data_IF_747716969873
#
_entry.id   IF_747716969873
#
_cell.length_a   1.000
_cell.length_b   1.000
_cell.length_c   1.000
_cell.angle_alpha   90.00
_cell.angle_beta   90.00
_cell.angle_gamma   90.00
#
_symmetry.space_group_name_H-M   'P 1'
#
loop_
_entity.id
_entity.type
_entity.pdbx_description
1 polymer ?
#
# COMPACT_ATOMS: atom_id res chain seq x y z
N UNK A 1 41.72 -61.21 -7.47
CA UNK A 1 40.60 -61.31 -7.38
C UNK A 1 40.40 -59.42 -6.92
N UNK A 2 39.10 -58.85 -8.37
CA UNK A 2 39.34 -57.29 -8.46
C UNK A 2 37.86 -57.02 -8.58
N UNK A 3 37.53 -56.39 -7.61
CA UNK A 3 36.16 -55.74 -7.25
C UNK A 3 36.06 -54.48 -7.99
N UNK A 4 35.24 -54.23 -9.08
CA UNK A 4 34.66 -53.64 -9.87
C UNK A 4 33.53 -52.36 -8.99
N UNK A 5 34.08 -51.42 -8.68
CA UNK A 5 32.66 -50.90 -7.46
C UNK A 5 31.97 -49.96 -8.90
N UNK A 6 30.86 -50.19 -10.03
CA UNK A 6 30.33 -49.24 -10.33
C UNK A 6 29.59 -48.60 -9.87
N UNK A 7 29.76 -46.79 -10.38
CA UNK A 7 29.38 -45.57 -10.17
C UNK A 7 28.32 -45.64 -10.93
N UNK A 8 27.25 -45.67 -10.64
CA UNK A 8 25.67 -45.08 -10.94
C UNK A 8 25.37 -43.60 -11.10
N UNK A 9 25.42 -43.22 -11.89
CA UNK A 9 24.91 -42.02 -12.50
C UNK A 9 23.31 -41.28 -12.09
N UNK A 10 23.40 -40.62 -11.63
CA UNK A 10 21.81 -40.28 -11.04
C UNK A 10 21.66 -39.13 -12.23
N UNK A 11 20.60 -39.28 -13.02
CA UNK A 11 20.30 -38.23 -14.02
C UNK A 11 19.84 -37.37 -13.87
N UNK A 12 19.68 -36.15 -14.19
CA UNK A 12 20.36 -35.00 -13.46
C UNK A 12 19.27 -34.48 -14.47
N UNK A 13 18.28 -33.92 -12.88
CA UNK A 13 17.26 -33.01 -12.89
C UNK A 13 16.73 -32.53 -14.34
N UNK A 14 15.35 -32.73 -14.48
CA UNK A 14 14.53 -32.05 -15.77
C UNK A 14 14.51 -30.31 -14.89
N UNK A 15 14.65 -29.57 -15.69
CA UNK A 15 13.97 -28.34 -15.42
C UNK A 15 12.58 -28.17 -15.49
N UNK A 16 11.74 -27.55 -14.62
CA UNK A 16 10.57 -27.53 -14.66
C UNK A 16 10.07 -25.98 -15.48
N UNK A 17 9.78 -26.44 -16.30
CA UNK A 17 9.31 -24.93 -17.35
C UNK A 17 8.58 -24.34 -16.57
N UNK A 18 8.93 -23.19 -16.27
CA UNK A 18 7.66 -22.02 -15.68
C UNK A 18 6.56 -22.03 -16.24
N UNK A 19 5.24 -22.27 -15.38
CA UNK A 19 4.11 -22.71 -16.40
C UNK A 19 3.82 -21.04 -17.50
N UNK A 20 3.62 -21.64 -18.46
CA UNK A 20 2.99 -20.89 -19.79
C UNK A 20 2.03 -19.41 -18.67
N UNK A 21 2.63 -18.91 -18.80
CA UNK A 21 1.70 -17.42 -18.07
C UNK A 21 0.56 -17.09 -19.33
N UNK A 22 -0.54 -17.36 -18.63
CA UNK A 22 -2.10 -17.22 -19.67
C UNK A 22 -1.78 -15.60 -19.77
N UNK A 23 -2.28 -15.13 -21.18
CA UNK A 23 -2.26 -13.70 -21.11
C UNK A 23 -3.30 -12.95 -20.55
N UNK A 24 -3.03 -11.87 -19.89
CA UNK A 24 -4.13 -10.84 -19.05
C UNK A 24 -5.50 -11.23 -19.71
N UNK A 25 -6.80 -11.26 -19.22
CA UNK A 25 -7.70 -11.25 -19.67
C UNK A 25 -8.37 -9.53 -19.75
N UNK A 26 -8.01 -8.64 -20.69
CA UNK A 26 -8.67 -7.16 -20.57
C UNK A 26 -9.79 -6.99 -21.09
N UNK A 27 -10.77 -7.91 -21.90
CA UNK A 27 -11.94 -7.92 -22.10
C UNK A 27 -12.94 -7.29 -21.29
N UNK A 28 -13.24 -8.10 -19.95
CA UNK A 28 -13.64 -8.17 -18.64
C UNK A 28 -13.68 -6.61 -17.68
N UNK A 29 -12.60 -6.13 -18.28
CA UNK A 29 -11.97 -5.30 -17.54
C UNK A 29 -11.99 -3.96 -18.06
N UNK A 30 -12.38 -4.03 -19.44
CA UNK A 30 -12.74 -2.88 -20.53
C UNK A 30 -14.53 -2.93 -20.04
N UNK A 31 -14.98 -3.76 -20.52
CA UNK A 31 -16.28 -3.74 -20.60
C UNK A 31 -17.18 -3.46 -19.03
N UNK A 32 -16.52 -3.54 -17.92
CA UNK A 32 -16.48 -3.14 -16.72
C UNK A 32 -16.04 -1.96 -16.44
N UNK A 33 -15.19 -1.27 -16.94
CA UNK A 33 -15.22 0.04 -16.70
C UNK A 33 -15.63 1.21 -17.70
N UNK A 34 -16.26 0.27 -18.52
CA UNK A 34 -17.51 1.19 -19.61
C UNK A 34 -18.66 1.36 -19.13
N UNK A 35 -19.19 0.15 -18.14
CA UNK A 35 -20.68 0.14 -18.01
C UNK A 35 -20.42 0.80 -16.60
N UNK A 36 -19.49 1.01 -15.79
CA UNK A 36 -19.16 1.97 -14.32
C UNK A 36 -19.49 3.70 -14.72
N UNK A 37 -18.66 3.65 -16.12
CA UNK A 37 -18.97 5.13 -16.82
C UNK A 37 -20.49 5.13 -17.69
N UNK A 38 -21.09 4.45 -17.28
CA UNK A 38 -22.12 4.22 -18.31
C UNK A 38 -22.07 4.75 -19.56
N UNK A 39 -20.78 4.37 -20.47
CA UNK A 39 -20.88 4.54 -21.63
C UNK A 39 -21.24 3.21 -22.73
N UNK A 40 -21.94 3.22 -23.72
CA UNK A 40 -22.49 1.85 -24.64
C UNK A 40 -21.30 1.70 -25.53
N UNK A 41 -21.49 0.73 -26.13
CA UNK A 41 -20.84 0.26 -27.08
C UNK A 41 -20.09 1.51 -28.16
N UNK A 42 -20.93 1.93 -28.15
CA UNK A 42 -20.73 2.79 -29.55
C UNK A 42 -19.38 3.94 -28.92
N UNK A 43 -19.93 4.50 -27.72
CA UNK A 43 -19.46 5.80 -27.20
C UNK A 43 -18.28 5.74 -27.10
N UNK A 44 -18.11 4.31 -26.41
CA UNK A 44 -16.18 4.07 -26.27
C UNK A 44 -15.72 3.80 -27.62
N UNK A 45 -16.30 2.88 -28.49
CA UNK A 45 -15.46 2.73 -29.63
C UNK A 45 -15.03 4.17 -30.85
N UNK A 46 -16.62 4.81 -30.34
CA UNK A 46 -15.84 6.35 -31.66
C UNK A 46 -15.08 7.17 -30.46
N UNK A 47 -14.95 7.32 -28.98
CA UNK A 47 -14.11 7.93 -28.35
C UNK A 47 -12.41 7.45 -28.19
N UNK A 48 -12.53 5.85 -28.17
CA UNK A 48 -11.15 5.74 -28.65
C UNK A 48 -10.75 5.27 -30.26
N UNK A 49 -11.49 5.46 -31.01
CA UNK A 49 -11.39 5.23 -32.71
C UNK A 49 -11.15 4.01 -32.89
N UNK A 50 -11.92 3.39 -32.43
CA UNK A 50 -11.57 1.86 -32.36
C UNK A 50 -13.14 1.35 -32.98
N UNK A 51 -13.49 0.50 -33.94
CA UNK A 51 -14.98 -0.07 -34.62
C UNK A 51 -15.17 -1.17 -33.55
N UNK A 52 -16.64 -0.69 -34.02
CA UNK A 52 -17.48 -1.31 -32.71
C UNK A 52 -17.58 -2.90 -32.46
N UNK A 53 -17.27 -3.54 -33.35
CA UNK A 53 -17.38 -4.85 -33.82
C UNK A 53 -16.13 -5.26 -33.15
N UNK A 54 -14.70 -4.47 -33.48
CA UNK A 54 -13.26 -4.93 -32.68
C UNK A 54 -13.57 -4.98 -31.13
N UNK A 55 -13.95 -3.60 -30.85
CA UNK A 55 -14.56 -3.27 -29.21
C UNK A 55 -15.00 -4.25 -28.81
N UNK A 56 -16.11 -4.98 -29.60
CA UNK A 56 -17.17 -5.75 -29.05
C UNK A 56 -16.59 -7.49 -28.98
N UNK A 57 -15.98 -7.42 -29.77
CA UNK A 57 -14.77 -9.02 -29.79
C UNK A 57 -13.92 -8.76 -28.63
N UNK A 58 -12.92 -7.63 -27.66
CA UNK A 58 -12.33 -7.10 -27.29
C UNK A 58 -12.85 -7.89 -25.69
N UNK A 59 -14.08 -7.14 -25.98
CA UNK A 59 -14.96 -7.19 -24.48
C UNK A 59 -15.24 -8.71 -24.30
N UNK A 60 -15.20 -9.39 -25.23
CA UNK A 60 -15.85 -11.05 -25.17
C UNK A 60 -14.52 -11.91 -24.72
N UNK A 61 -13.51 -11.08 -24.58
CA UNK A 61 -12.03 -12.00 -25.00
C UNK A 61 -11.90 -12.87 -26.08
N UNK A 62 -12.17 -12.55 -27.22
CA UNK A 62 -12.38 -12.89 -28.67
C UNK A 62 -11.38 -12.56 -29.43
N UNK A 63 -10.30 -11.16 -29.05
CA UNK A 63 -9.65 -10.88 -29.71
C UNK A 63 -8.81 -10.11 -28.59
N UNK A 64 -7.70 -9.99 -28.91
CA UNK A 64 -6.29 -9.34 -27.86
C UNK A 64 -6.85 -8.51 -28.44
N UNK A 65 -6.57 -6.85 -28.24
CA UNK A 65 -5.69 -5.45 -28.56
C UNK A 65 -4.60 -5.53 -28.71
N UNK A 66 -4.14 -5.10 -29.71
CA UNK A 66 -2.73 -4.51 -30.01
C UNK A 66 -2.32 -3.60 -28.88
N UNK A 67 -1.15 -3.15 -28.84
CA UNK A 67 -0.45 -1.96 -27.45
C UNK A 67 -1.35 -0.81 -27.78
N UNK A 68 -1.54 -0.25 -29.20
CA UNK A 68 -1.77 0.68 -29.85
C UNK A 68 -3.45 0.84 -29.79
N UNK A 69 -4.33 -0.25 -29.61
CA UNK A 69 -5.42 -0.68 -29.27
C UNK A 69 -5.88 -0.20 -28.32
N UNK A 70 -4.97 -1.02 -27.02
CA UNK A 70 -4.91 -0.93 -25.48
C UNK A 70 -5.00 0.53 -25.07
N UNK A 71 -3.77 1.51 -25.59
CA UNK A 71 -3.69 2.58 -25.18
C UNK A 71 -4.87 3.74 -25.76
N UNK A 72 -5.31 3.50 -26.69
CA UNK A 72 -6.56 4.66 -27.16
C UNK A 72 -7.54 3.70 -26.05
N UNK A 73 -7.72 2.75 -26.01
CA UNK A 73 -9.02 2.32 -25.42
C UNK A 73 -8.91 3.13 -23.56
N UNK A 74 -7.41 2.85 -23.45
CA UNK A 74 -7.40 3.44 -21.94
C UNK A 74 -7.14 4.79 -22.01
N UNK A 75 -6.93 5.95 -22.69
CA UNK A 75 -7.10 7.33 -22.67
C UNK A 75 -8.26 7.70 -22.85
N UNK A 76 -9.75 6.82 -23.95
CA UNK A 76 -10.60 7.17 -23.64
C UNK A 76 -11.80 6.90 -22.14
N UNK A 77 -11.28 5.81 -21.23
CA UNK A 77 -11.56 5.48 -20.53
C UNK A 77 -11.21 6.20 -19.53
N UNK A 78 -9.94 6.81 -19.17
CA UNK A 78 -9.08 7.90 -18.04
C UNK A 78 -8.23 7.40 -17.17
N UNK A 79 -7.69 5.80 -17.55
CA UNK A 79 -6.88 5.38 -17.21
C UNK A 79 -5.56 4.81 -17.88
N UNK A 80 -5.01 4.03 -16.93
CA UNK A 80 -3.14 3.81 -17.47
C UNK A 80 -3.33 2.54 -18.09
N UNK A 81 -2.37 2.11 -18.94
CA UNK A 81 -2.18 1.17 -19.20
C UNK A 81 -2.12 0.02 -18.16
N UNK A 82 -1.16 -0.19 -17.52
CA UNK A 82 -0.95 -0.69 -16.30
C UNK A 82 -2.27 -0.93 -15.25
N UNK A 83 -3.11 -0.04 -15.32
CA UNK A 83 -4.55 -0.32 -14.71
C UNK A 83 -5.51 -1.19 -15.36
N UNK A 84 -5.15 -1.30 -16.94
CA UNK A 84 -5.90 -2.30 -17.69
C UNK A 84 -5.42 -3.51 -17.95
N UNK A 85 -4.06 -3.77 -17.36
CA UNK A 85 -3.68 -5.14 -17.15
C UNK A 85 -3.11 -5.71 -15.81
N UNK A 86 -3.36 -5.01 -14.92
CA UNK A 86 -3.69 -5.20 -13.74
C UNK A 86 -5.10 -5.60 -13.45
N UNK A 87 -4.98 -7.11 -13.01
CA UNK A 87 -6.32 -8.20 -12.70
C UNK A 87 -7.12 -6.86 -11.66
N UNK A 88 -8.03 -6.80 -11.61
CA UNK A 88 -8.96 -7.07 -10.07
C UNK A 88 -8.71 -7.84 -9.05
N UNK A 89 -7.95 -7.43 -8.33
CA UNK A 89 -7.95 -8.09 -7.14
C UNK A 89 -9.23 -8.28 -6.74
N UNK A 90 -9.72 -9.71 -6.40
CA UNK A 90 -11.14 -9.36 -5.78
C UNK A 90 -11.17 -8.84 -4.68
N UNK A 91 -12.36 -8.20 -3.77
CA UNK A 91 -12.03 -7.52 -2.33
C UNK A 91 -11.75 -8.37 -1.58
N UNK A 92 -10.68 -8.74 -1.34
CA UNK A 92 -9.91 -9.73 -0.42
C UNK A 92 -10.98 -9.01 1.12
N UNK A 93 -11.51 -9.92 1.07
CA UNK A 93 -13.21 -9.81 2.58
C UNK A 93 -12.04 -9.23 3.71
N UNK A 94 -11.03 -9.95 3.85
CA UNK A 94 -9.89 -10.13 4.66
C UNK A 94 -8.65 -10.03 4.31
N UNK A 95 -7.42 -8.97 4.09
CA UNK A 95 -6.38 -8.49 3.92
C UNK A 95 -5.38 -8.54 5.45
N UNK A 96 -4.53 -9.44 5.04
CA UNK A 96 -3.58 -9.75 6.33
C UNK A 96 -2.03 -9.04 5.70
N UNK A 97 -1.75 -8.36 6.27
CA UNK A 97 -0.08 -7.85 6.01
C UNK A 97 0.50 -8.08 7.38
N UNK A 98 1.51 -9.10 6.73
CA UNK A 98 2.81 -9.60 7.54
C UNK A 98 3.87 -8.84 8.47
N UNK A 99 4.85 -8.78 9.05
CA UNK A 99 5.50 -8.24 9.53
C UNK A 99 6.28 -7.46 9.09
N UNK A 100 6.86 -7.76 7.54
CA UNK A 100 7.63 -7.73 6.79
C UNK A 100 7.34 -7.00 5.66
N UNK A 101 5.59 -7.07 5.56
CA UNK A 101 5.34 -6.24 4.39
C UNK A 101 4.23 -5.13 5.25
N UNK A 102 5.12 -4.63 6.70
CA UNK A 102 4.72 -3.42 6.84
C UNK A 102 5.47 -2.46 6.91
N UNK A 103 5.69 -1.38 6.04
CA UNK A 103 6.00 0.13 6.09
C UNK A 103 7.13 0.18 7.23
N UNK A 104 8.32 0.64 7.33
CA UNK A 104 9.00 0.85 8.14
C UNK A 104 9.73 2.84 7.99
N UNK A 105 9.40 3.52 8.41
CA UNK A 105 10.15 5.10 8.17
C UNK A 105 11.21 5.18 9.73
N UNK A 106 12.18 5.78 9.38
CA UNK A 106 13.43 5.80 10.38
C UNK A 106 14.18 7.20 10.17
N UNK A 107 13.95 7.89 11.47
CA UNK A 107 14.55 9.44 11.39
C UNK A 107 16.33 8.75 11.46
N UNK A 108 17.10 10.10 10.59
CA UNK A 108 18.20 9.78 10.05
C UNK A 108 19.12 9.20 11.27
N UNK A 109 18.56 10.24 12.62
CA UNK A 109 19.36 10.19 13.73
C UNK A 109 18.84 8.66 14.79
N UNK A 110 18.13 7.89 14.00
CA UNK A 110 17.98 6.86 14.99
C UNK A 110 17.06 6.99 16.19
N UNK A 111 16.72 8.20 16.04
CA UNK A 111 15.78 8.41 17.49
C UNK A 111 14.08 8.56 17.52
N UNK A 112 14.07 7.84 16.53
CA UNK A 112 12.30 7.03 16.39
C UNK A 112 12.34 6.08 15.08
N UNK A 113 11.37 5.31 15.17
CA UNK A 113 10.76 4.36 14.38
C UNK A 113 9.26 4.76 14.37
N UNK A 114 8.79 4.46 12.96
CA UNK A 114 7.45 4.71 12.72
C UNK A 114 6.99 3.30 11.36
N UNK A 115 6.35 2.55 11.94
CA UNK A 115 6.19 1.51 11.41
C UNK A 115 4.29 1.87 10.82
N UNK A 116 4.25 1.70 9.75
CA UNK A 116 3.20 2.68 9.11
C UNK A 116 1.80 1.03 8.79
N UNK A 117 0.95 0.95 9.72
CA UNK A 117 -0.16 0.15 9.94
C UNK A 117 -1.56 0.72 9.33
N UNK A 118 -1.17 1.65 8.99
CA UNK A 118 -2.46 2.18 8.44
C UNK A 118 -2.56 2.11 7.06
N UNK A 119 -3.44 1.35 6.23
CA UNK A 119 -3.65 1.52 4.51
C UNK A 119 -3.14 2.97 3.62
N UNK A 120 -2.33 2.57 2.73
CA UNK A 120 -1.86 3.45 1.69
C UNK A 120 -3.23 4.58 1.35
N UNK A 121 -3.80 4.10 1.19
CA UNK A 121 -5.25 4.69 0.47
C UNK A 121 -6.28 5.88 1.63
N UNK A 122 -6.07 5.63 2.75
CA UNK A 122 -6.41 6.91 3.53
C UNK A 122 -5.27 7.45 4.06
N UNK A 123 -4.15 7.53 3.29
CA UNK A 123 -2.90 8.44 3.54
C UNK A 123 -3.50 10.34 3.09
N UNK A 124 -3.17 10.72 4.13
CA UNK A 124 -4.08 12.19 3.85
C UNK A 124 -5.43 12.54 4.71
N UNK A 125 -5.83 11.27 5.04
CA UNK A 125 -6.95 11.41 5.58
C UNK A 125 -7.07 10.66 7.04
N UNK A 126 -6.63 9.53 7.02
CA UNK A 126 -6.36 8.90 8.62
C UNK A 126 -5.63 8.06 8.48
N UNK A 127 -4.20 8.06 9.52
CA UNK A 127 -3.53 7.62 9.33
C UNK A 127 -2.96 6.59 10.69
N UNK A 128 -2.17 5.46 10.94
CA UNK A 128 -1.77 5.39 11.94
C UNK A 128 -0.42 4.55 12.07
N UNK A 129 0.48 4.35 13.14
CA UNK A 129 1.59 3.98 13.48
C UNK A 129 1.80 3.46 14.80
N UNK A 130 2.46 2.14 14.91
CA UNK A 130 3.53 2.26 15.51
C UNK A 130 4.18 2.79 16.06
N UNK A 131 4.72 3.95 16.94
CA UNK A 131 5.88 4.69 17.19
C UNK A 131 6.67 4.07 18.03
N UNK A 132 8.05 4.01 18.01
CA UNK A 132 8.79 3.15 18.67
C UNK A 132 10.01 4.65 18.85
N UNK A 133 9.99 4.81 20.07
CA UNK A 133 11.18 5.50 20.56
C UNK A 133 12.68 5.28 21.56
N UNK A 134 13.59 5.11 21.20
CA UNK A 134 14.74 4.30 22.01
C UNK A 134 14.65 5.36 23.49
N UNK A 135 15.54 5.05 24.18
CA UNK A 135 15.46 6.47 25.61
C UNK A 135 16.47 7.34 24.97
N UNK A 136 15.84 8.46 25.44
CA UNK A 136 15.93 9.92 24.78
C UNK A 136 16.03 10.14 24.10
N UNK A 137 15.14 9.33 22.69
CA UNK A 137 14.46 9.26 21.63
C UNK A 137 13.44 10.11 21.11
N UNK A 138 13.24 11.41 20.26
CA UNK A 138 12.18 11.60 19.85
C UNK A 138 11.78 12.05 18.46
N UNK A 139 10.34 12.10 18.65
CA UNK A 139 9.58 12.37 17.10
C UNK A 139 9.30 13.79 17.21
N UNK A 140 10.27 14.87 16.23
CA UNK A 140 9.44 16.53 16.61
C UNK A 140 9.08 16.72 14.93
N UNK A 141 7.16 17.53 15.09
CA UNK A 141 7.12 17.63 13.89
C UNK A 141 6.57 18.80 13.88
N UNK A 142 6.83 19.41 12.83
CA UNK A 142 6.02 20.49 11.96
C UNK A 142 4.77 20.53 12.07
N UNK A 143 3.92 21.57 12.01
CA UNK A 143 2.36 21.87 11.94
C UNK A 143 2.10 20.97 10.99
N UNK A 144 1.17 20.49 10.74
CA UNK A 144 0.22 19.54 9.90
C UNK A 144 -0.67 20.52 9.63
N UNK A 145 -1.58 20.27 8.44
CA UNK A 145 -2.37 21.00 8.01
C UNK A 145 -3.65 21.38 9.02
N UNK A 146 -4.00 22.47 8.91
CA UNK A 146 -5.38 23.04 9.98
C UNK A 146 -6.58 22.42 10.39
N UNK A 147 -6.38 21.85 11.12
CA UNK A 147 -7.40 21.53 11.87
C UNK A 147 -6.81 19.33 12.06
N UNK A 148 -5.89 19.32 11.62
CA UNK A 148 -5.15 17.92 11.48
C UNK A 148 -4.93 17.62 13.87
N UNK A 149 -5.31 16.71 13.81
CA UNK A 149 -5.84 15.78 15.36
C UNK A 149 -4.77 14.72 15.55
N UNK A 150 -4.14 14.46 16.31
CA UNK A 150 -3.40 13.47 16.74
C UNK A 150 -3.85 12.93 18.03
N UNK A 151 -3.93 11.44 18.14
CA UNK A 151 -4.13 10.87 19.80
C UNK A 151 -2.82 9.77 19.66
N UNK A 152 -2.62 9.67 20.42
CA UNK A 152 -1.19 8.82 21.37
C UNK A 152 -1.82 8.17 22.32
N UNK A 153 -1.88 6.87 22.20
CA UNK A 153 -1.58 5.94 23.49
C UNK A 153 -0.45 5.02 23.57
N UNK A 154 -0.09 4.91 24.76
CA UNK A 154 1.32 4.67 24.97
C UNK A 154 1.12 2.95 25.47
N UNK A 155 1.67 2.25 25.02
CA UNK A 155 1.50 0.80 24.81
C UNK A 155 2.85 -0.11 25.81
N UNK A 156 4.15 0.98 25.77
CA UNK A 156 4.87 0.10 26.74
C UNK A 156 6.10 1.54 27.03
N UNK A 157 6.42 1.57 28.21
CA UNK A 157 7.31 2.51 28.64
C UNK A 157 6.59 4.06 29.24
N UNK A 158 7.17 4.95 29.17
CA UNK A 158 6.27 6.13 29.22
C UNK A 158 6.81 7.36 28.02
N UNK A 159 6.10 7.97 28.04
CA UNK A 159 6.33 9.53 27.08
C UNK A 159 6.14 10.47 27.38
N UNK A 160 6.37 11.89 27.02
CA UNK A 160 6.46 12.86 27.12
C UNK A 160 5.72 13.84 25.70
N UNK A 161 4.61 14.34 26.20
CA UNK A 161 3.70 15.39 24.47
C UNK A 161 4.20 16.54 24.70
N UNK A 162 4.80 17.72 23.81
CA UNK A 162 4.91 18.60 24.31
C UNK A 162 3.69 19.24 22.56
N UNK A 163 3.17 20.02 22.69
CA UNK A 163 1.82 21.07 22.13
C UNK A 163 1.52 22.04 22.05
N UNK A 164 1.28 23.05 21.42
CA UNK A 164 1.02 24.15 22.14
C UNK A 164 2.47 24.33 22.76
N UNK A 165 1.34 25.21 24.33
CA UNK A 165 2.36 25.54 25.22
C UNK A 165 1.84 24.32 26.53
N UNK A 166 1.66 23.31 25.98
CA UNK A 166 1.56 22.08 27.16
C UNK A 166 2.48 21.35 26.86
N UNK A 167 2.81 20.50 28.28
CA UNK A 167 3.52 19.40 28.15
C UNK A 167 2.86 18.19 29.10
N UNK A 168 2.15 17.29 28.77
CA UNK A 168 2.17 16.20 29.51
C UNK A 168 2.86 14.92 29.45
N UNK A 169 3.36 14.19 30.62
CA UNK A 169 4.10 12.47 30.51
C UNK A 169 2.81 12.10 30.59
N UNK A 170 2.93 10.76 29.81
CA UNK A 170 1.90 9.66 29.62
C UNK A 170 3.01 8.82 30.32
N UNK A 171 2.22 7.44 30.42
CA UNK A 171 2.20 5.92 31.40
C UNK A 171 1.61 4.99 30.55
N UNK A 172 2.25 4.09 30.35
CA UNK A 172 1.28 2.73 29.38
C UNK A 172 0.37 2.87 29.90
N UNK A 173 -0.77 3.00 28.63
CA UNK A 173 -2.43 2.49 29.46
C UNK A 173 -2.97 4.27 28.77
N UNK A 174 -1.94 4.85 29.07
CA UNK A 174 -2.45 6.52 29.20
C UNK A 174 -2.65 6.51 27.76
N UNK A 175 -3.81 7.69 27.28
CA UNK A 175 -4.47 7.93 25.97
C UNK A 175 -4.12 9.64 25.84
N UNK A 176 -3.34 10.09 24.81
CA UNK A 176 -3.40 11.78 25.29
C UNK A 176 -3.92 11.66 23.68
N UNK A 177 -5.30 13.61 23.43
CA UNK A 177 -5.48 13.99 22.32
C UNK A 177 -5.38 15.22 21.88
N UNK A 178 -4.57 15.23 21.13
CA UNK A 178 -4.18 17.03 20.65
C UNK A 178 -4.14 17.67 19.18
N UNK A 179 -4.19 19.15 19.00
CA UNK A 179 -4.41 19.46 17.98
C UNK A 179 -2.64 19.14 17.45
N UNK A 180 -2.44 19.60 15.92
CA UNK A 180 -1.50 18.83 15.73
C UNK A 180 -1.18 19.93 14.55
N UNK A 181 -1.89 20.88 14.28
CA UNK A 181 -1.73 22.24 12.95
C UNK A 181 -1.08 22.78 14.21
N UNK A 182 -0.52 23.01 14.70
CA UNK A 182 0.99 23.64 15.85
C UNK A 182 2.10 22.56 15.85
N UNK A 183 3.45 23.20 15.75
CA UNK A 183 4.50 22.48 16.25
C UNK A 183 4.47 21.74 17.21
N UNK A 184 4.74 20.39 17.57
CA UNK A 184 4.74 19.01 18.44
C UNK A 184 5.95 18.06 18.71
N UNK A 185 6.15 17.73 19.58
CA UNK A 185 6.88 16.84 20.03
C UNK A 185 6.63 15.68 20.81
N UNK A 186 6.73 14.16 20.44
CA UNK A 186 6.84 13.26 21.23
C UNK A 186 8.02 12.62 21.73
N UNK A 187 8.41 13.00 22.90
CA UNK A 187 9.73 12.36 23.93
C UNK A 187 9.75 11.14 24.81
N UNK A 188 10.24 10.06 24.16
CA UNK A 188 10.97 9.40 25.63
C UNK A 188 12.21 9.98 26.71
N UNK A 189 11.37 10.20 27.83
CA UNK A 189 12.39 10.80 28.62
C UNK A 189 13.13 9.47 29.43
N UNK A 190 12.82 8.27 29.52
CA UNK A 190 12.96 7.07 29.81
C UNK A 190 14.73 6.86 29.19
N UNK A 191 15.21 6.16 29.82
CA UNK A 191 16.37 5.28 29.51
C UNK A 191 16.16 3.84 28.27
N UNK A 192 14.92 3.38 28.76
CA UNK A 192 14.52 1.97 27.77
C UNK A 192 13.87 2.55 26.66
N UNK A 193 13.20 1.34 25.82
CA UNK A 193 12.70 2.17 24.79
C UNK A 193 11.00 1.88 25.18
N UNK A 194 10.44 3.03 24.83
CA UNK A 194 9.09 3.34 24.61
C UNK A 194 8.37 3.17 23.51
N UNK A 195 6.79 2.59 23.60
CA UNK A 195 6.01 2.32 22.16
C UNK A 195 4.95 2.98 22.46
N UNK A 196 4.11 3.17 21.20
CA UNK A 196 3.07 3.69 21.22
C UNK A 196 2.14 3.77 19.90
N UNK A 197 0.71 3.56 19.54
CA UNK A 197 0.55 3.77 18.51
C UNK A 197 -0.28 5.14 18.66
N UNK A 198 0.30 5.56 17.28
CA UNK A 198 -0.22 7.30 16.87
C UNK A 198 -1.38 7.07 16.12
N UNK A 199 -2.14 7.59 16.19
CA UNK A 199 -3.06 8.14 14.84
C UNK A 199 -3.22 9.58 14.61
N UNK A 200 -2.83 9.95 12.60
CA UNK A 200 -3.18 10.91 12.81
C UNK A 200 -4.51 11.33 12.08
N UNK A 201 -5.42 12.46 12.21
CA UNK A 201 -6.60 12.64 11.50
C UNK A 201 -6.43 13.83 10.83
N UNK A 202 -6.21 13.97 9.56
CA UNK A 202 -6.68 14.84 8.79
C UNK A 202 -8.29 15.64 9.00
N UNK A 203 -8.17 16.75 8.61
CA UNK A 203 -9.64 17.50 8.18
C UNK A 203 -10.27 17.52 6.69
#
# INVERSE_FOLDING_TARGET
MASSSGSRRTPAGAASQPPAATPPRVGEQIQRLRSERKLTLDDLSRAAGVSKSMLSEIERDKANPTIAVAWRLTNALGITLDELFSQPKAPETIRVDGPHDIPTLAGHDGRYQLRVWGPIDLAGKFEWYELTLPGGGALVSNAHEPGTREHLTVLQGAMEIEAAAASRRLKAGDTARYPADEPHAIRNPGKAEARALLIVIHR
#
